data_IF_362526379892
#
_entry.id   IF_362526379892
#
_cell.length_a   1.000
_cell.length_b   1.000
_cell.length_c   1.000
_cell.angle_alpha   90.00
_cell.angle_beta   90.00
_cell.angle_gamma   90.00
#
_symmetry.space_group_name_H-M   'P 1'
#
loop_
_entity.id
_entity.type
_entity.pdbx_description
1 polymer ?
#
# COMPACT_ATOMS: atom_id res chain seq x y z
N UNK A 1 30.64 -44.61 -11.32
CA UNK A 1 31.42 -43.41 -11.63
C UNK A 1 29.98 -42.58 -11.98
N UNK A 2 28.79 -42.85 -12.46
CA UNK A 2 27.89 -41.98 -13.11
C UNK A 2 26.50 -41.71 -11.75
N UNK A 3 26.90 -42.21 -10.45
CA UNK A 3 26.06 -41.70 -9.50
C UNK A 3 26.26 -40.62 -8.94
N UNK A 4 27.92 -39.98 -8.97
CA UNK A 4 28.14 -39.21 -7.97
C UNK A 4 27.69 -37.46 -9.04
N UNK A 5 28.18 -37.96 -10.28
CA UNK A 5 27.50 -36.65 -11.37
C UNK A 5 26.25 -36.47 -11.42
N UNK A 6 25.18 -37.10 -10.97
CA UNK A 6 23.40 -37.38 -11.07
C UNK A 6 23.44 -36.02 -9.69
N UNK A 7 24.24 -36.93 -8.61
CA UNK A 7 23.88 -36.22 -7.44
C UNK A 7 24.24 -34.53 -6.90
N UNK A 8 25.21 -34.16 -7.70
CA UNK A 8 26.00 -33.06 -8.08
C UNK A 8 24.81 -31.48 -8.73
N UNK A 9 24.12 -32.56 -9.79
CA UNK A 9 22.89 -31.58 -10.55
C UNK A 9 21.76 -31.64 -9.80
N UNK A 10 21.23 -32.58 -9.20
CA UNK A 10 20.29 -32.46 -8.72
C UNK A 10 19.97 -31.59 -7.31
N UNK A 11 20.63 -31.51 -6.40
CA UNK A 11 21.31 -30.22 -5.23
C UNK A 11 22.07 -28.72 -6.39
N UNK A 12 22.45 -28.91 -7.66
CA UNK A 12 22.28 -27.41 -7.66
C UNK A 12 20.89 -26.47 -8.53
N UNK A 13 19.86 -27.70 -9.06
CA UNK A 13 18.44 -27.57 -9.58
C UNK A 13 17.53 -27.23 -8.07
N UNK A 14 18.02 -27.90 -7.07
CA UNK A 14 17.31 -27.05 -5.54
C UNK A 14 17.95 -26.26 -5.05
N UNK A 15 18.75 -25.96 -5.18
CA UNK A 15 19.18 -24.25 -4.68
C UNK A 15 18.58 -23.10 -5.78
N UNK A 16 19.15 -23.76 -7.22
CA UNK A 16 18.27 -22.61 -7.85
C UNK A 16 16.55 -22.42 -7.87
N UNK A 17 15.75 -23.53 -7.85
CA UNK A 17 14.75 -23.61 -7.15
C UNK A 17 14.16 -22.42 -5.78
N UNK A 18 15.02 -22.74 -5.11
CA UNK A 18 15.06 -21.90 -3.60
C UNK A 18 15.44 -20.70 -3.61
N UNK A 19 15.97 -20.13 -4.51
CA UNK A 19 16.80 -18.81 -4.92
C UNK A 19 15.46 -18.18 -5.61
N UNK A 20 14.85 -18.72 -6.53
CA UNK A 20 13.77 -18.33 -7.95
C UNK A 20 12.73 -17.92 -7.08
N UNK A 21 11.93 -19.22 -5.58
CA UNK A 21 10.73 -18.08 -5.35
C UNK A 21 10.41 -16.50 -4.92
N UNK A 22 11.43 -16.49 -3.95
CA UNK A 22 11.40 -15.02 -3.61
C UNK A 22 12.00 -13.73 -4.86
N UNK A 23 12.98 -14.40 -5.17
CA UNK A 23 12.81 -13.34 -6.81
C UNK A 23 11.95 -12.81 -7.32
N UNK A 24 10.58 -13.93 -7.91
CA UNK A 24 9.39 -13.60 -8.58
C UNK A 24 8.48 -13.19 -7.51
N UNK A 25 8.53 -13.23 -6.50
CA UNK A 25 7.53 -12.27 -5.91
C UNK A 25 7.48 -11.12 -5.93
N UNK A 26 9.20 -10.79 -5.39
CA UNK A 26 9.72 -9.32 -5.76
C UNK A 26 9.65 -8.62 -6.72
N UNK A 27 9.92 -9.23 -8.11
CA UNK A 27 9.55 -9.12 -9.10
C UNK A 27 7.94 -8.61 -9.52
N UNK A 28 7.35 -8.74 -9.38
CA UNK A 28 5.79 -9.19 -9.15
C UNK A 28 5.63 -7.80 -7.90
N UNK A 29 5.96 -7.57 -6.97
CA UNK A 29 5.46 -6.78 -6.10
C UNK A 29 6.08 -5.63 -6.52
N UNK A 30 7.54 -5.80 -7.05
CA UNK A 30 8.24 -4.39 -7.59
C UNK A 30 7.36 -4.04 -8.74
N UNK A 31 6.71 -4.88 -9.87
CA UNK A 31 6.06 -4.33 -11.15
C UNK A 31 4.82 -3.73 -10.83
N UNK A 32 4.35 -4.67 -9.65
CA UNK A 32 3.01 -3.50 -8.81
C UNK A 32 3.04 -2.62 -8.74
N UNK A 33 3.97 -2.28 -7.92
CA UNK A 33 3.99 -0.94 -7.01
C UNK A 33 4.45 0.01 -7.82
N UNK A 34 5.08 -0.12 -9.23
CA UNK A 34 5.56 0.42 -10.09
C UNK A 34 3.90 0.96 -10.79
N UNK A 35 3.63 0.11 -11.14
CA UNK A 35 2.09 0.46 -11.98
C UNK A 35 1.46 1.18 -10.83
N UNK A 36 1.34 1.00 -9.62
CA UNK A 36 0.42 1.87 -8.38
C UNK A 36 1.40 3.16 -8.67
N UNK A 37 2.89 3.34 -8.64
CA UNK A 37 3.39 4.68 -8.53
C UNK A 37 2.93 5.74 -9.92
N UNK A 38 3.04 4.84 -11.02
CA UNK A 38 2.74 5.46 -12.58
C UNK A 38 1.17 5.91 -12.25
N UNK A 39 0.04 5.25 -12.01
CA UNK A 39 -1.42 5.64 -12.08
C UNK A 39 -1.32 6.85 -11.17
N UNK A 40 -0.33 6.78 -9.87
CA UNK A 40 -1.23 7.83 -8.94
C UNK A 40 0.27 9.05 -9.17
N UNK A 41 1.06 9.07 -9.61
CA UNK A 41 1.95 9.84 -10.11
C UNK A 41 1.00 10.87 -11.37
N UNK A 42 0.12 10.18 -12.33
CA UNK A 42 -0.65 10.57 -13.24
C UNK A 42 -1.58 11.05 -12.71
N UNK A 43 -2.54 11.10 -11.77
CA UNK A 43 -3.18 11.51 -10.78
C UNK A 43 -2.78 12.88 -9.91
N UNK A 44 -1.74 12.75 -9.29
CA UNK A 44 -0.90 13.93 -8.58
C UNK A 44 -0.60 15.15 -9.08
N UNK A 45 0.43 14.91 -10.23
CA UNK A 45 0.40 15.83 -11.34
C UNK A 45 -0.34 16.72 -11.65
N UNK A 46 -2.07 16.21 -11.48
CA UNK A 46 -2.90 17.72 -11.86
C UNK A 46 -3.55 18.53 -10.54
N UNK A 47 -3.31 18.21 -9.37
CA UNK A 47 -2.93 19.14 -8.36
C UNK A 47 -2.47 20.18 -8.14
N UNK A 48 -3.50 21.19 -8.43
CA UNK A 48 -3.52 23.16 -8.07
C UNK A 48 -2.41 23.12 -7.30
N UNK A 49 -1.46 23.83 -7.47
CA UNK A 49 -0.82 24.57 -6.26
C UNK A 49 -1.06 25.55 -6.95
N UNK A 50 -1.11 26.77 -5.80
CA UNK A 50 -0.71 28.60 -5.57
C UNK A 50 0.42 28.75 -5.81
N UNK A 51 1.46 29.27 -6.76
CA UNK A 51 2.57 29.91 -6.78
C UNK A 51 2.91 31.00 -5.58
N UNK A 52 1.67 31.39 -4.92
CA UNK A 52 2.00 32.35 -4.04
C UNK A 52 2.18 31.85 -2.57
N UNK A 53 2.05 30.39 -2.49
CA UNK A 53 2.40 29.65 -1.14
C UNK A 53 3.71 28.85 -1.34
N UNK A 54 4.58 29.79 -0.16
CA UNK A 54 5.88 29.59 -0.09
C UNK A 54 5.90 28.17 0.82
N UNK A 55 4.94 27.60 1.31
CA UNK A 55 5.19 26.21 2.53
C UNK A 55 5.31 24.86 1.21
N UNK A 56 4.98 24.09 2.38
CA UNK A 56 4.93 22.43 2.25
C UNK A 56 3.19 22.21 1.56
N UNK A 57 3.17 22.15 0.08
CA UNK A 57 2.31 21.79 -1.01
C UNK A 57 1.24 20.94 -0.62
N UNK A 58 -0.18 20.90 -0.58
CA UNK A 58 -0.74 19.64 -0.90
C UNK A 58 -0.04 18.53 -1.80
N UNK A 59 0.65 19.16 -2.37
CA UNK A 59 1.34 18.27 -3.93
C UNK A 59 2.09 17.21 -3.37
N UNK A 60 3.53 17.94 -2.38
CA UNK A 60 4.14 17.60 -1.47
C UNK A 60 4.70 16.40 -0.85
N UNK A 61 3.61 15.69 -0.04
CA UNK A 61 3.63 14.53 0.04
C UNK A 61 3.04 13.79 -0.53
N UNK A 62 1.96 13.57 -1.52
CA UNK A 62 2.13 12.25 -2.71
C UNK A 62 3.21 12.29 -3.18
N UNK A 63 3.58 13.58 -3.50
CA UNK A 63 5.30 13.10 -4.29
C UNK A 63 6.20 12.29 -3.49
N UNK A 64 6.24 12.81 -2.25
CA UNK A 64 6.92 12.08 -1.50
C UNK A 64 6.85 10.69 -1.14
N UNK A 65 5.55 10.01 -1.00
CA UNK A 65 5.21 8.90 -1.14
C UNK A 65 5.57 8.14 -2.37
N UNK A 66 5.50 8.78 -3.75
CA UNK A 66 6.23 8.40 -4.93
C UNK A 66 7.22 8.06 -5.09
N UNK A 67 8.15 9.00 -4.36
CA UNK A 67 9.48 8.69 -4.23
C UNK A 67 9.81 7.54 -3.33
N UNK A 68 9.56 7.49 -2.83
CA UNK A 68 9.35 6.13 -1.68
C UNK A 68 8.87 5.41 -2.11
N UNK A 69 7.74 4.70 -2.72
CA UNK A 69 7.44 4.05 -2.99
C UNK A 69 8.11 3.93 -4.67
N UNK A 70 8.69 4.27 -5.54
CA UNK A 70 9.59 3.80 -6.37
C UNK A 70 10.88 3.69 -5.93
N UNK A 71 11.74 4.17 -5.22
CA UNK A 71 12.83 3.45 -4.06
C UNK A 71 12.57 2.14 -3.95
N UNK A 72 11.38 1.70 -3.27
CA UNK A 72 11.14 0.36 -2.66
C UNK A 72 10.55 -0.74 -3.54
N UNK A 73 10.49 -0.31 -4.72
CA UNK A 73 9.66 -0.84 -6.09
C UNK A 73 11.18 -1.33 -7.06
N UNK A 74 11.98 -0.14 -6.63
CA UNK A 74 13.75 -0.09 -7.58
C UNK A 74 14.33 -1.72 -6.71
N UNK A 75 13.93 -1.77 -5.42
CA UNK A 75 15.12 -2.01 -4.19
C UNK A 75 15.11 -3.74 -4.61
N UNK A 76 13.36 -4.22 -4.66
CA UNK A 76 12.49 -5.30 -5.09
C UNK A 76 12.56 -5.98 -6.30
N UNK A 77 13.08 -4.91 -7.22
CA UNK A 77 13.39 -5.69 -8.62
C UNK A 77 14.61 -5.67 -9.30
N UNK A 78 15.58 -5.05 -8.55
CA UNK A 78 17.09 -5.30 -8.52
C UNK A 78 17.63 -6.52 -8.11
N UNK A 79 17.08 -7.48 -6.89
CA UNK A 79 17.56 -8.73 -6.72
C UNK A 79 17.04 -10.18 -7.74
N UNK A 80 15.74 -9.51 -7.47
CA UNK A 80 14.53 -10.13 -8.67
C UNK A 80 15.41 -10.54 -10.12
N UNK A 81 15.70 -9.25 -10.54
CA UNK A 81 16.00 -9.04 -12.14
C UNK A 81 17.83 -9.68 -12.08
N UNK A 82 18.17 -10.05 -11.48
CA UNK A 82 19.49 -10.60 -11.26
C UNK A 82 19.59 -12.04 -11.37
N UNK A 83 18.62 -12.48 -10.36
CA UNK A 83 18.66 -13.85 -10.71
C UNK A 83 17.74 -13.93 -11.40
N UNK A 84 16.80 -13.52 -12.31
CA UNK A 84 16.26 -14.03 -13.59
C UNK A 84 17.06 -14.09 -14.35
N UNK A 85 18.15 -12.75 -14.38
CA UNK A 85 19.32 -13.00 -15.02
C UNK A 85 20.19 -14.53 -15.64
N UNK A 86 19.91 -15.23 -14.02
CA UNK A 86 21.12 -15.95 -14.16
C UNK A 86 20.40 -17.29 -14.49
N UNK A 87 18.75 -17.72 -13.97
CA UNK A 87 18.00 -18.62 -14.39
C UNK A 87 17.68 -18.69 -16.12
N UNK A 88 17.98 -17.77 -16.86
CA UNK A 88 17.91 -17.85 -18.45
C UNK A 88 16.09 -17.36 -18.44
N UNK A 89 15.93 -16.77 -18.14
CA UNK A 89 14.23 -16.46 -17.69
C UNK A 89 13.46 -17.27 -18.16
N UNK A 90 13.57 -18.48 -16.92
CA UNK A 90 12.70 -19.61 -16.64
C UNK A 90 11.97 -19.14 -15.43
N UNK A 91 10.61 -18.88 -15.31
CA UNK A 91 9.83 -18.75 -14.09
C UNK A 91 9.66 -20.26 -13.75
N UNK A 92 10.09 -20.72 -12.82
CA UNK A 92 9.09 -21.86 -12.03
C UNK A 92 8.18 -21.36 -11.25
N UNK A 93 7.44 -22.12 -10.53
CA UNK A 93 5.87 -22.37 -10.25
C UNK A 93 5.25 -21.51 -9.17
N UNK A 94 4.38 -20.71 -8.89
CA UNK A 94 3.94 -19.57 -8.13
C UNK A 94 4.16 -20.31 -6.74
N UNK A 95 4.54 -19.54 -5.85
CA UNK A 95 4.59 -19.85 -4.30
C UNK A 95 2.94 -19.79 -3.77
N UNK A 96 3.03 -20.32 -2.47
CA UNK A 96 1.88 -20.46 -1.87
C UNK A 96 1.01 -19.37 -1.90
N UNK A 97 0.07 -19.12 -2.73
CA UNK A 97 -1.33 -18.51 -3.08
C UNK A 97 -1.64 -18.01 -1.60
N UNK A 98 -1.84 -19.02 -0.44
CA UNK A 98 -2.66 -18.73 0.79
C UNK A 98 -1.81 -17.51 1.59
N UNK A 99 -0.64 -17.19 1.76
CA UNK A 99 0.05 -15.79 2.29
C UNK A 99 -0.90 -14.23 1.64
N UNK A 100 -1.24 -14.29 0.36
CA UNK A 100 -1.37 -13.19 -0.12
C UNK A 100 -2.90 -13.51 -0.12
N UNK A 101 -3.99 -14.44 -0.18
CA UNK A 101 -5.55 -14.59 0.08
C UNK A 101 -5.29 -13.37 1.77
N UNK A 102 -4.48 -14.30 3.14
CA UNK A 102 -4.39 -14.25 3.90
C UNK A 102 -4.29 -12.50 4.43
N UNK A 103 -3.44 -11.64 3.87
CA UNK A 103 -3.48 -10.59 4.44
C UNK A 103 -3.83 -9.18 3.26
N UNK A 104 -3.81 -9.42 1.66
CA UNK A 104 -3.67 -8.78 0.56
C UNK A 104 -5.20 -8.06 0.63
N UNK A 105 -6.03 -9.73 0.82
CA UNK A 105 -7.73 -9.40 0.44
C UNK A 105 -8.47 -8.75 1.20
N UNK A 106 -7.62 -8.60 2.85
CA UNK A 106 -8.61 -7.87 3.84
C UNK A 106 -8.07 -7.14 3.64
N UNK A 107 -7.15 -6.25 3.56
CA UNK A 107 -6.46 -5.14 3.37
C UNK A 107 -7.10 -4.12 2.12
N UNK A 108 -7.39 -4.66 1.43
CA UNK A 108 -7.98 -4.13 -0.11
C UNK A 108 -9.56 -3.70 0.55
N UNK A 109 -10.27 -4.86 1.31
CA UNK A 109 -11.40 -4.75 1.82
C UNK A 109 -11.51 -3.31 2.38
N UNK A 110 -10.66 -3.24 3.35
CA UNK A 110 -10.50 -2.38 4.30
C UNK A 110 -10.83 -0.76 3.66
N UNK A 111 -9.54 -0.66 2.47
CA UNK A 111 -9.21 0.30 2.08
C UNK A 111 -10.73 0.56 0.98
N UNK A 112 -11.02 -0.23 0.51
CA UNK A 112 -12.65 0.15 -0.23
C UNK A 112 -14.02 0.24 0.92
N UNK A 113 -14.13 -0.16 1.56
CA UNK A 113 -14.92 0.55 2.82
C UNK A 113 -14.63 1.71 3.73
N UNK A 114 -13.12 2.07 3.54
CA UNK A 114 -12.62 3.90 3.46
C UNK A 114 -13.01 4.81 3.09
N UNK A 115 -12.77 3.94 1.28
CA UNK A 115 -13.28 4.98 0.24
C UNK A 115 -14.41 5.44 0.43
N UNK A 116 -15.78 4.13 0.84
CA UNK A 116 -16.96 4.22 0.71
C UNK A 116 -17.28 5.41 1.90
N UNK A 117 -16.82 4.87 2.66
CA UNK A 117 -16.99 5.58 4.26
C UNK A 117 -16.57 7.52 3.99
N UNK A 118 -15.47 7.42 3.53
CA UNK A 118 -14.69 8.76 2.97
C UNK A 118 -16.02 9.62 2.21
N UNK A 119 -16.44 9.21 1.66
CA UNK A 119 -17.48 9.69 0.65
C UNK A 119 -18.93 10.09 1.43
N UNK A 120 -19.44 8.91 2.44
CA UNK A 120 -20.40 9.20 2.97
C UNK A 120 -20.13 9.95 4.68
N UNK A 121 -19.35 9.94 5.47
CA UNK A 121 -18.48 10.35 6.76
C UNK A 121 -17.43 11.20 7.04
N UNK A 122 -16.69 11.35 5.38
CA UNK A 122 -15.55 12.48 5.75
C UNK A 122 -14.62 11.63 6.81
N UNK A 123 -13.27 12.12 6.69
CA UNK A 123 -12.16 12.02 7.19
C UNK A 123 -12.13 11.25 8.79
N UNK A 124 -12.93 11.79 9.42
CA UNK A 124 -12.30 11.18 10.75
C UNK A 124 -13.22 10.02 11.58
N UNK A 125 -14.86 10.35 10.73
CA UNK A 125 -15.29 8.78 10.71
C UNK A 125 -14.62 7.24 10.29
N UNK A 126 -14.27 7.83 9.03
CA UNK A 126 -13.88 6.66 8.14
C UNK A 126 -12.41 5.87 8.57
N UNK A 127 -11.72 7.01 8.73
CA UNK A 127 -10.41 6.81 9.88
C UNK A 127 -10.30 5.84 10.67
N UNK A 128 -11.49 6.19 12.06
CA UNK A 128 -11.48 5.75 13.10
C UNK A 128 -11.82 4.26 12.77
N UNK A 129 -13.27 4.17 12.48
CA UNK A 129 -13.90 3.11 11.97
C UNK A 129 -13.30 2.24 11.22
N UNK A 130 -11.93 2.70 9.97
CA UNK A 130 -11.62 1.45 9.43
C UNK A 130 -10.02 0.82 9.89
N UNK A 131 -9.88 1.88 10.70
CA UNK A 131 -8.41 1.61 11.69
C UNK A 131 -9.39 0.69 12.77
N UNK A 132 -10.44 0.50 13.18
CA UNK A 132 -10.95 -0.58 14.28
C UNK A 132 -10.68 -1.85 13.12
N UNK A 133 -11.03 -1.58 12.03
CA UNK A 133 -11.26 -3.19 11.34
C UNK A 133 -10.14 -4.02 10.87
N UNK A 134 -9.40 -3.01 10.30
CA UNK A 134 -8.04 -3.46 10.74
C UNK A 134 -7.39 -3.84 11.54
N UNK A 135 -7.01 -3.17 12.60
CA UNK A 135 -6.94 -3.56 13.70
C UNK A 135 -7.68 -5.25 14.19
N UNK A 136 -8.87 -5.17 14.10
CA UNK A 136 -9.79 -6.51 14.38
C UNK A 136 -9.39 -7.90 13.78
N UNK A 137 -9.28 -7.33 12.18
CA UNK A 137 -8.76 -8.65 11.14
C UNK A 137 -7.11 -8.61 12.03
N UNK A 138 -6.42 -8.22 11.97
CA UNK A 138 -4.91 -8.51 12.44
C UNK A 138 -4.54 -9.09 13.28
N UNK A 139 -6.45 -9.27 13.95
CA UNK A 139 -6.29 -9.82 15.55
C UNK A 139 -5.69 -9.16 16.78
N UNK A 140 -6.03 -7.93 16.64
CA UNK A 140 -6.14 -7.08 18.05
C UNK A 140 -7.23 -7.43 18.74
N UNK A 141 -6.64 -7.61 20.36
CA UNK A 141 -8.31 -7.85 21.10
C UNK A 141 -8.06 -6.76 22.23
N UNK A 142 -9.55 -6.26 22.60
CA UNK A 142 -9.11 -5.95 24.04
C UNK A 142 -9.79 -4.07 23.36
N UNK A 143 -10.86 -3.50 23.82
CA UNK A 143 -10.96 -2.37 24.19
C UNK A 143 -10.21 -1.23 24.27
N UNK A 144 -9.25 -1.13 24.95
CA UNK A 144 -7.99 -0.29 24.98
C UNK A 144 -7.59 -0.02 23.67
N UNK A 145 -6.79 -1.14 22.91
CA UNK A 145 -6.60 -1.17 21.56
C UNK A 145 -7.12 -0.59 20.72
N UNK A 146 -8.72 -1.11 20.57
CA UNK A 146 -9.15 -1.00 19.37
C UNK A 146 -9.99 0.75 19.72
N UNK A 147 -10.05 1.10 20.69
CA UNK A 147 -10.53 2.10 20.78
C UNK A 147 -9.50 3.41 20.58
N UNK A 148 -8.33 3.19 21.86
CA UNK A 148 -8.09 4.93 22.29
C UNK A 148 -6.41 4.86 20.69
N UNK A 149 -6.10 3.33 20.66
CA UNK A 149 -4.92 3.55 19.52
C UNK A 149 -5.61 3.92 17.87
N UNK A 150 -7.01 3.66 17.66
CA UNK A 150 -7.82 4.40 16.66
C UNK A 150 -8.07 5.79 16.77
N UNK A 151 -8.80 5.86 17.66
CA UNK A 151 -8.40 7.82 18.13
C UNK A 151 -7.80 8.49 18.32
N UNK A 152 -6.66 8.13 18.70
CA UNK A 152 -5.12 8.96 19.08
C UNK A 152 -4.75 9.07 17.29
N UNK A 153 -4.81 7.92 16.55
CA UNK A 153 -4.38 7.74 15.20
C UNK A 153 -5.43 8.84 14.19
N UNK A 154 -6.40 8.64 14.57
CA UNK A 154 -7.90 9.52 13.89
C UNK A 154 -7.13 11.10 14.04
N UNK A 155 -6.78 11.55 15.39
CA UNK A 155 -6.32 12.77 16.04
C UNK A 155 -5.57 12.93 14.97
N UNK A 156 -4.12 12.20 15.50
CA UNK A 156 -2.90 12.93 14.71
C UNK A 156 -3.21 13.39 13.57
N UNK A 157 -3.65 11.94 12.61
CA UNK A 157 -3.59 12.35 10.84
C UNK A 157 -4.79 13.60 10.65
N UNK A 158 -5.89 13.65 11.55
CA UNK A 158 -6.71 14.48 10.70
C UNK A 158 -5.71 16.13 10.99
N UNK A 159 -5.22 16.57 12.09
CA UNK A 159 -4.15 17.54 12.43
C UNK A 159 -3.04 17.86 11.43
N UNK A 160 -2.61 16.54 11.01
CA UNK A 160 -1.63 16.35 10.00
C UNK A 160 -1.86 16.95 8.79
N UNK A 161 -3.15 16.39 8.31
CA UNK A 161 -3.85 15.98 6.49
C UNK A 161 -4.74 18.05 6.58
N UNK A 162 -5.37 17.84 7.28
CA UNK A 162 -6.37 19.30 7.55
C UNK A 162 -5.47 20.34 8.40
N UNK A 163 -4.89 20.16 9.20
CA UNK A 163 -4.25 21.59 9.91
C UNK A 163 -2.97 21.61 9.70
N UNK A 164 -1.87 20.94 8.95
CA UNK A 164 -0.99 21.07 8.60
C UNK A 164 -0.32 20.97 7.05
N UNK A 165 -1.11 20.04 6.34
CA UNK A 165 -1.44 19.74 5.04
C UNK A 165 -2.28 20.42 4.51
N UNK A 166 -3.09 21.03 4.89
CA UNK A 166 -4.56 22.27 4.23
C UNK A 166 -4.78 21.52 3.43
N UNK A 167 -5.38 20.09 3.33
CA UNK A 167 -6.49 19.78 2.77
C UNK A 167 -7.19 20.11 3.40
N UNK A 168 -8.39 20.46 2.39
CA UNK A 168 -10.09 20.58 2.35
C UNK A 168 -10.54 19.23 1.72
N UNK A 169 -11.94 18.59 2.70
CA UNK A 169 -12.63 17.70 2.56
C UNK A 169 -13.88 18.46 2.08
N UNK A 170 -14.77 18.08 1.48
CA UNK A 170 -16.47 17.77 0.80
C UNK A 170 -17.15 17.86 2.29
N UNK A 171 -18.77 18.04 2.39
CA UNK A 171 -19.21 17.18 3.45
C UNK A 171 -19.68 16.14 3.26
N UNK A 172 -19.40 15.38 3.84
CA UNK A 172 -19.66 13.30 3.55
C UNK A 172 -21.64 13.92 3.25
N UNK A 173 -22.07 13.04 2.22
CA UNK A 173 -22.70 12.72 1.68
C UNK A 173 -23.83 12.54 2.96
N UNK A 174 -23.63 12.14 3.86
CA UNK A 174 -24.60 11.82 4.86
C UNK A 174 -25.18 13.02 5.65
N UNK A 175 -24.15 14.18 5.44
CA UNK A 175 -24.21 15.78 6.50
C UNK A 175 -24.20 16.99 5.38
N UNK A 176 -24.31 16.67 4.07
CA UNK A 176 -24.40 17.33 3.06
C UNK A 176 -26.20 17.81 2.89
N UNK A 177 -26.92 16.50 3.90
CA UNK A 177 -28.40 17.09 3.89
C UNK A 177 -29.07 17.92 4.55
N UNK A 178 -28.26 18.67 5.66
CA UNK A 178 -28.57 19.26 6.53
C UNK A 178 -28.30 20.88 5.83
N UNK A 179 -27.39 21.14 5.27
CA UNK A 179 -26.74 22.34 4.39
C UNK A 179 -27.48 23.17 3.38
N UNK A 180 -28.78 22.14 3.05
CA UNK A 180 -29.15 23.34 2.04
C UNK A 180 -30.45 24.08 2.25
N UNK A 181 -30.48 24.73 3.48
CA UNK A 181 -31.33 25.39 4.24
C UNK A 181 -30.68 27.05 4.58
N UNK A 182 -29.64 27.38 4.06
CA UNK A 182 -28.91 28.32 4.67
C UNK A 182 -27.81 28.75 3.93
N UNK A 183 -27.91 29.82 2.67
CA UNK A 183 -27.50 30.99 1.68
C UNK A 183 -27.15 29.96 0.61
#
# INVERSE_FOLDING_TARGET
>A
MNQVFSDSSDRQEEQLKQLDQPARNDAIAGILILLIVFIFASVTGNIFEDPLDPGFSARDFPMAILVLLTILSISLLRPALIALAKTGWQIYEAGEADSLFRYVVPMVAIASVYILFIHMFQYPVATFVTSIGALIIYGNRGYKRLIVIPLIATVIYYVVFFGLLGLFEEPGTVWSYSNQWYF
#
